data_IF_224062576484
#
_entry.id   IF_224062576484
#
_cell.length_a   1.000
_cell.length_b   1.000
_cell.length_c   1.000
_cell.angle_alpha   90.00
_cell.angle_beta   90.00
_cell.angle_gamma   90.00
#
_symmetry.space_group_name_H-M   'P 1'
#
loop_
_entity.id
_entity.type
_entity.pdbx_description
1 polymer ?
#
# COMPACT_ATOMS: atom_id res chain seq x y z
N UNK A 1 -21.68 24.98 23.28
CA UNK A 1 -21.81 23.45 23.43
C UNK A 1 -20.19 23.50 22.57
N UNK A 2 -19.34 23.29 23.44
CA UNK A 2 -18.08 22.95 22.76
C UNK A 2 -18.22 21.01 21.88
N UNK A 3 -18.65 21.17 20.60
CA UNK A 3 -18.68 20.34 20.12
C UNK A 3 -17.60 19.16 20.43
N UNK A 4 -17.79 17.91 20.77
CA UNK A 4 -16.56 16.89 21.14
C UNK A 4 -15.79 16.68 19.72
N UNK A 5 -14.59 16.57 19.28
CA UNK A 5 -14.27 16.60 17.87
C UNK A 5 -14.01 14.87 17.74
N UNK A 6 -14.58 14.77 16.30
CA UNK A 6 -15.08 13.69 15.66
C UNK A 6 -13.47 13.05 15.59
N UNK A 7 -14.00 11.77 15.21
CA UNK A 7 -12.66 10.65 15.27
C UNK A 7 -12.31 10.52 13.54
N UNK A 8 -10.48 10.21 13.05
CA UNK A 8 -10.53 9.78 11.95
C UNK A 8 -10.00 8.30 12.33
N UNK A 9 -10.90 7.50 11.23
CA UNK A 9 -10.52 6.17 11.04
C UNK A 9 -9.56 6.07 10.16
N UNK A 10 -8.50 5.08 10.38
CA UNK A 10 -7.73 5.17 8.88
C UNK A 10 -7.58 3.56 8.74
N UNK A 11 -9.07 3.01 7.53
CA UNK A 11 -9.08 2.21 7.23
C UNK A 11 -8.57 0.72 6.03
N UNK A 12 -7.68 0.13 6.69
CA UNK A 12 -7.61 -0.63 4.90
C UNK A 12 -8.63 -1.50 4.30
N UNK A 13 -8.35 -1.46 3.14
CA UNK A 13 -9.14 -1.66 2.39
C UNK A 13 -8.74 -2.80 1.66
N UNK A 14 -9.37 -4.27 0.90
CA UNK A 14 -8.95 -5.72 -0.02
C UNK A 14 -7.66 -5.11 -0.88
N UNK A 15 -6.72 -5.76 -0.99
CA UNK A 15 -5.69 -5.62 -2.60
C UNK A 15 -5.70 -6.49 -3.66
N UNK A 16 -7.36 -7.25 -3.38
CA UNK A 16 -7.67 -7.92 -4.56
C UNK A 16 -8.57 -8.55 -4.86
N UNK A 17 -9.27 -9.45 -3.67
CA UNK A 17 -10.20 -10.28 -3.37
C UNK A 17 -10.83 -9.58 -2.31
N UNK A 18 -12.48 -8.97 -2.52
CA UNK A 18 -13.12 -8.17 -1.96
C UNK A 18 -13.34 -9.04 -0.32
N UNK A 19 -13.07 -10.17 -0.49
CA UNK A 19 -13.41 -11.16 1.07
C UNK A 19 -12.41 -10.77 2.37
N UNK A 20 -11.03 -9.96 1.76
CA UNK A 20 -9.99 -9.46 2.70
C UNK A 20 -10.69 -8.42 3.64
N UNK A 21 -11.72 -8.38 3.26
CA UNK A 21 -12.36 -6.52 4.18
C UNK A 21 -12.36 -7.45 5.38
N UNK A 22 -12.03 -6.79 7.04
CA UNK A 22 -12.43 -7.34 8.07
C UNK A 22 -13.78 -6.84 8.45
N UNK A 23 -14.63 -7.31 9.26
CA UNK A 23 -15.98 -7.33 9.89
C UNK A 23 -16.02 -5.68 10.61
N UNK A 24 -14.86 -5.72 11.54
CA UNK A 24 -14.57 -3.94 11.98
C UNK A 24 -14.57 -2.88 10.82
N UNK A 25 -13.84 -2.96 9.88
CA UNK A 25 -13.79 -2.68 8.57
C UNK A 25 -15.04 -1.79 8.14
N UNK A 26 -15.90 -3.19 7.67
CA UNK A 26 -17.09 -2.83 7.15
C UNK A 26 -18.24 -2.18 8.26
N UNK A 27 -17.75 -2.65 9.61
CA UNK A 27 -18.76 -2.04 10.36
C UNK A 27 -18.24 -0.32 10.27
N UNK A 28 -17.16 0.02 10.36
CA UNK A 28 -16.63 1.39 10.87
C UNK A 28 -17.05 2.26 9.37
N UNK A 29 -17.00 1.66 8.27
CA UNK A 29 -16.76 1.93 6.91
C UNK A 29 -18.73 2.66 6.90
N UNK A 30 -19.69 2.27 7.37
CA UNK A 30 -21.09 1.84 7.48
C UNK A 30 -21.60 3.10 8.49
N UNK A 31 -20.63 2.96 9.62
CA UNK A 31 -21.45 4.18 10.51
C UNK A 31 -20.59 5.44 10.61
N UNK A 32 -19.11 5.68 9.63
CA UNK A 32 -18.77 7.19 9.85
C UNK A 32 -19.85 8.34 8.64
N UNK A 33 -19.23 9.47 8.78
CA UNK A 33 -20.40 10.31 8.23
C UNK A 33 -19.81 10.49 6.84
N UNK A 34 -18.50 10.36 6.80
CA UNK A 34 -17.81 10.27 5.35
C UNK A 34 -16.52 9.31 5.37
N UNK A 35 -16.65 8.90 4.12
CA UNK A 35 -15.20 8.20 3.63
C UNK A 35 -14.01 9.31 2.65
N UNK A 36 -13.48 9.44 2.93
CA UNK A 36 -11.94 9.93 2.23
C UNK A 36 -11.39 8.78 1.38
N UNK A 37 -11.10 9.26 0.44
CA UNK A 37 -10.92 8.01 -1.01
C UNK A 37 -9.95 8.72 -1.91
N UNK A 38 -9.14 7.76 -2.82
CA UNK A 38 -8.56 8.24 -3.83
C UNK A 38 -9.37 8.32 -5.35
N UNK A 39 -9.78 7.25 -5.31
CA UNK A 39 -10.79 6.97 -6.26
C UNK A 39 -12.33 6.56 -5.62
N UNK A 40 -13.17 7.21 -5.90
CA UNK A 40 -14.44 6.71 -5.59
C UNK A 40 -15.47 6.15 -6.66
N UNK A 41 -14.97 5.94 -7.64
CA UNK A 41 -15.59 4.67 -8.21
C UNK A 41 -14.68 3.51 -7.71
N UNK A 42 -13.28 3.56 -7.83
CA UNK A 42 -12.95 1.91 -7.05
C UNK A 42 -14.06 1.63 -5.46
N UNK A 43 -13.55 2.52 -4.80
CA UNK A 43 -14.04 2.35 -3.43
C UNK A 43 -15.67 1.71 -3.59
N UNK A 44 -16.47 2.27 -4.27
CA UNK A 44 -18.07 2.11 -4.85
C UNK A 44 -18.04 0.83 -5.30
N UNK A 45 -16.96 -0.40 -5.80
CA UNK A 45 -16.95 -1.39 -5.87
C UNK A 45 -17.03 -2.53 -4.58
N UNK A 46 -16.48 -2.06 -3.96
CA UNK A 46 -16.61 -2.19 -2.59
C UNK A 46 -17.70 -1.95 -1.88
N UNK A 47 -18.16 -0.75 -1.73
CA UNK A 47 -19.22 -0.55 -1.23
C UNK A 47 -20.74 -1.26 -1.74
N UNK A 48 -20.41 -1.75 -2.64
CA UNK A 48 -21.57 -2.18 -3.71
C UNK A 48 -21.16 -3.48 -2.98
N UNK A 49 -20.39 -4.04 -3.15
CA UNK A 49 -20.90 -5.53 -2.74
C UNK A 49 -21.08 -5.34 -1.24
N UNK A 50 -20.92 -5.06 -0.43
CA UNK A 50 -21.43 -4.86 1.20
C UNK A 50 -22.45 -4.26 1.40
N UNK A 51 -23.01 -3.63 0.51
CA UNK A 51 -24.42 -2.56 0.93
C UNK A 51 -23.91 -1.45 1.94
N UNK A 52 -22.95 -0.97 1.57
CA UNK A 52 -22.24 0.24 2.01
C UNK A 52 -22.95 1.32 1.77
N UNK A 53 -23.82 2.23 1.99
CA UNK A 53 -24.31 3.48 1.82
C UNK A 53 -23.64 4.95 1.89
N UNK A 54 -22.86 4.86 2.64
CA UNK A 54 -21.93 5.69 3.21
C UNK A 54 -21.44 7.15 2.36
N UNK A 55 -21.67 8.30 2.49
CA UNK A 55 -20.87 9.65 1.29
C UNK A 55 -19.93 9.06 1.06
N UNK A 56 -18.85 9.11 -0.16
CA UNK A 56 -17.20 9.15 -0.42
C UNK A 56 -17.35 10.19 -0.72
N UNK A 57 -15.77 10.83 -0.51
CA UNK A 57 -15.31 12.25 -0.91
C UNK A 57 -13.90 12.02 -1.36
N UNK A 58 -13.35 12.48 -2.47
CA UNK A 58 -12.30 12.14 -2.94
C UNK A 58 -11.13 12.63 -2.45
N UNK A 59 -9.92 12.59 -1.85
CA UNK A 59 -8.97 12.70 -1.13
C UNK A 59 -7.39 11.79 -1.68
N UNK A 60 -6.48 12.97 -2.57
CA UNK A 60 -5.33 12.73 -3.32
C UNK A 60 -4.27 13.68 -2.87
N UNK A 61 -3.01 13.04 -3.20
CA UNK A 61 -1.91 13.82 -2.77
C UNK A 61 -1.86 15.35 -3.32
N UNK A 62 -2.34 15.51 -4.57
CA UNK A 62 -2.58 16.52 -4.96
C UNK A 62 -3.48 17.17 -4.67
N UNK A 63 -4.32 16.62 -3.49
CA UNK A 63 -5.33 17.68 -2.57
C UNK A 63 -4.80 19.18 -2.05
N UNK A 64 -5.56 20.77 -2.56
CA UNK A 64 -5.09 21.88 -2.12
C UNK A 64 -5.29 21.77 -0.15
N UNK A 65 -5.01 22.65 0.09
CA UNK A 65 -4.70 23.26 1.04
C UNK A 65 -6.49 23.60 1.88
N UNK A 66 -7.49 23.91 1.02
CA UNK A 66 -8.82 24.25 1.05
C UNK A 66 -9.53 23.07 1.25
N UNK A 67 -8.98 21.92 0.66
CA UNK A 67 -9.56 20.53 1.12
C UNK A 67 -9.41 20.09 2.17
N UNK A 68 -7.78 20.37 3.01
CA UNK A 68 -7.51 19.83 3.74
C UNK A 68 -8.25 20.79 5.11
N UNK A 69 -8.49 21.90 5.16
CA UNK A 69 -9.18 22.55 6.32
C UNK A 69 -10.90 22.37 5.48
N UNK A 70 -11.28 21.85 5.12
CA UNK A 70 -12.74 21.34 4.56
C UNK A 70 -13.05 20.10 5.18
N UNK A 71 -11.69 19.34 5.63
CA UNK A 71 -12.15 18.06 6.44
C UNK A 71 -11.74 18.05 7.86
N UNK A 72 -10.62 19.19 8.10
CA UNK A 72 -10.85 19.96 9.80
C UNK A 72 -11.99 20.41 10.01
N UNK A 73 -12.97 21.14 9.30
CA UNK A 73 -13.88 21.25 10.15
C UNK A 73 -14.84 20.06 10.19
N UNK A 74 -14.68 19.71 8.97
CA UNK A 74 -16.14 18.54 9.30
C UNK A 74 -15.75 17.65 10.69
N UNK A 75 -13.96 17.37 11.01
CA UNK A 75 -13.90 16.57 12.41
C UNK A 75 -14.18 17.89 13.62
N UNK A 76 -13.92 19.20 13.58
CA UNK A 76 -14.86 20.10 14.85
C UNK A 76 -16.18 20.12 15.16
N UNK A 77 -16.89 19.73 13.98
CA UNK A 77 -18.18 19.71 13.73
C UNK A 77 -18.49 18.40 14.47
N UNK A 78 -17.62 17.36 15.01
CA UNK A 78 -17.71 15.92 15.58
C UNK A 78 -18.26 15.28 14.54
N UNK A 79 -17.53 15.32 13.22
CA UNK A 79 -17.68 14.29 12.48
C UNK A 79 -17.03 13.11 12.16
N UNK A 80 -17.30 12.08 12.43
CA UNK A 80 -16.55 11.01 12.23
C UNK A 80 -16.06 10.64 10.62
N UNK A 81 -14.98 10.66 10.54
CA UNK A 81 -14.40 10.19 8.96
C UNK A 81 -13.42 9.02 8.85
N UNK A 82 -13.68 8.36 7.69
CA UNK A 82 -12.84 7.30 7.41
C UNK A 82 -11.85 7.76 6.18
N UNK A 83 -10.43 7.48 6.30
CA UNK A 83 -9.57 7.29 5.53
C UNK A 83 -9.28 5.92 4.70
N UNK A 84 -9.42 5.73 3.58
CA UNK A 84 -8.98 4.12 2.60
C UNK A 84 -8.29 4.38 1.52
N UNK A 85 -7.30 3.70 1.44
CA UNK A 85 -6.55 3.99 -0.66
C UNK A 85 -7.63 3.15 -1.17
N UNK A 86 -6.76 3.16 -2.25
CA UNK A 86 -7.70 1.85 -3.43
C UNK A 86 -7.53 0.87 -3.24
N UNK A 87 -6.27 0.07 -2.72
CA UNK A 87 -5.91 -1.11 -1.96
C UNK A 87 -5.18 -1.10 -0.83
N UNK A 88 -5.68 -2.10 -0.04
CA UNK A 88 -4.52 -2.17 1.24
C UNK A 88 -4.39 -1.55 2.56
N UNK A 89 -3.46 -0.99 2.68
CA UNK A 89 -3.38 -0.20 4.08
C UNK A 89 -3.20 1.11 4.08
N UNK A 90 -3.65 2.13 4.20
CA UNK A 90 -3.36 3.48 3.69
C UNK A 90 -2.32 4.18 4.16
N UNK A 91 -1.48 5.19 3.90
CA UNK A 91 -0.39 5.49 4.16
C UNK A 91 0.68 4.41 3.45
N UNK A 92 0.81 3.61 3.52
CA UNK A 92 2.12 2.23 3.38
C UNK A 92 2.11 2.49 1.89
N UNK A 93 2.94 3.23 1.53
CA UNK A 93 2.78 3.80 0.06
C UNK A 93 1.94 4.00 -0.75
N UNK A 94 1.07 4.82 0.13
CA UNK A 94 -0.11 5.46 -0.55
C UNK A 94 -0.29 7.20 -0.17
N UNK A 95 -1.12 7.72 -0.61
CA UNK A 95 -1.46 9.29 -0.21
C UNK A 95 -2.03 8.77 1.55
N UNK A 96 -2.13 10.09 2.36
CA UNK A 96 -2.50 10.04 3.30
C UNK A 96 -1.60 11.20 4.36
N UNK A 97 -0.26 10.64 3.66
CA UNK A 97 0.75 11.18 5.01
C UNK A 97 0.47 12.97 5.31
N UNK A 98 0.09 13.74 4.28
CA UNK A 98 0.15 14.85 4.42
C UNK A 98 -1.26 15.53 5.23
N UNK A 99 -2.11 14.92 5.12
CA UNK A 99 -3.75 14.92 6.18
C UNK A 99 -3.31 14.49 7.53
N UNK A 100 -2.87 13.17 7.21
CA UNK A 100 -2.00 13.45 8.82
C UNK A 100 -1.74 14.36 9.58
N UNK A 101 -0.79 14.59 8.89
CA UNK A 101 0.90 15.69 9.31
C UNK A 101 -0.20 16.95 9.46
N UNK A 102 -1.01 17.29 8.43
CA UNK A 102 -2.47 18.88 8.85
C UNK A 102 -2.77 18.86 9.92
N UNK A 103 -3.69 17.72 10.13
CA UNK A 103 -4.84 17.62 10.99
C UNK A 103 -3.44 17.18 12.77
N UNK A 104 -3.05 16.24 12.87
CA UNK A 104 -2.08 16.45 13.65
C UNK A 104 -1.51 18.11 14.63
N UNK A 105 -1.20 19.19 13.51
CA UNK A 105 -0.67 20.26 13.80
C UNK A 105 -1.77 20.96 14.31
N UNK A 106 -3.04 20.75 13.26
CA UNK A 106 -4.33 21.29 13.87
C UNK A 106 -4.92 21.43 15.14
N UNK A 107 -4.91 19.80 15.63
CA UNK A 107 -5.59 19.52 16.72
C UNK A 107 -4.82 18.84 18.02
N UNK A 108 -3.57 18.55 17.68
CA UNK A 108 -2.24 18.21 18.45
C UNK A 108 -3.12 16.56 18.89
N UNK A 109 -2.80 17.03 20.26
CA UNK A 109 -3.54 15.63 21.03
C UNK A 109 -4.92 15.56 21.39
N UNK A 110 -5.87 16.62 20.69
CA UNK A 110 -7.53 16.22 21.07
C UNK A 110 -8.23 15.41 19.95
N UNK A 111 -6.63 15.46 18.17
CA UNK A 111 -7.26 14.93 17.51
C UNK A 111 -6.98 12.86 17.82
N UNK A 112 -8.68 12.08 17.79
CA UNK A 112 -8.37 11.07 17.81
C UNK A 112 -8.37 9.82 17.02
N UNK A 113 -7.29 9.72 16.70
CA UNK A 113 -7.06 8.67 15.13
C UNK A 113 -7.01 7.27 15.42
N UNK A 114 -7.60 6.71 14.64
CA UNK A 114 -8.12 4.97 15.04
C UNK A 114 -7.67 4.14 13.80
N UNK A 115 -6.44 3.38 13.84
CA UNK A 115 -6.36 2.38 12.81
C UNK A 115 -7.32 1.56 12.70
N UNK A 116 -7.74 1.12 11.67
CA UNK A 116 -8.55 -0.07 11.52
C UNK A 116 -7.80 -1.30 10.93
N UNK A 117 -6.92 -2.11 11.54
CA UNK A 117 -6.04 -3.22 10.50
C UNK A 117 -6.64 -3.84 9.46
N UNK A 118 -6.06 -4.25 8.63
CA UNK A 118 -6.38 -5.24 7.37
C UNK A 118 -5.66 -5.36 6.72
N UNK A 119 -5.67 -5.95 5.18
CA UNK A 119 -4.87 -6.80 4.04
C UNK A 119 -3.85 -5.50 3.88
N UNK A 120 -3.00 -6.14 3.88
CA UNK A 120 -1.49 -5.58 2.84
C UNK A 120 -0.74 -6.47 2.02
N UNK A 121 -0.14 -5.79 0.94
CA UNK A 121 0.41 -6.71 -0.07
C UNK A 121 2.06 -6.61 0.60
N UNK A 122 2.57 -6.21 1.45
CA UNK A 122 3.54 -6.12 2.65
C UNK A 122 3.71 -7.41 2.97
N UNK A 123 2.56 -7.45 4.17
CA UNK A 123 2.49 -8.74 5.29
C UNK A 123 1.90 -10.04 4.24
N UNK A 124 1.03 -9.85 3.15
CA UNK A 124 0.59 -10.56 3.05
C UNK A 124 1.89 -11.73 1.87
N UNK A 125 2.99 -10.86 1.58
CA UNK A 125 3.88 -11.20 1.14
C UNK A 125 5.02 -12.23 1.97
N UNK A 126 5.21 -11.81 3.06
CA UNK A 126 5.87 -12.49 4.21
C UNK A 126 5.44 -12.94 4.81
N UNK A 127 3.83 -13.59 4.67
CA UNK A 127 3.60 -14.66 5.01
C UNK A 127 3.44 -15.70 4.24
N UNK A 128 4.52 -15.50 3.34
CA UNK A 128 4.53 -16.85 2.52
C UNK A 128 5.65 -16.76 1.79
N UNK A 129 6.70 -15.81 2.17
CA UNK A 129 8.29 -15.68 1.37
C UNK A 129 8.62 -15.52 2.75
N UNK A 130 9.47 -16.66 3.19
CA UNK A 130 10.36 -16.49 4.77
C UNK A 130 11.51 -15.36 4.01
N UNK A 131 11.39 -14.91 5.25
CA UNK A 131 12.82 -13.91 5.00
C UNK A 131 13.74 -14.37 6.53
N UNK A 132 14.72 -14.91 5.91
CA UNK A 132 15.45 -15.92 7.54
C UNK A 132 16.16 -14.88 8.66
N UNK A 133 16.26 -13.75 8.48
CA UNK A 133 16.86 -12.86 9.69
C UNK A 133 15.55 -12.43 10.53
N UNK A 134 14.46 -12.42 9.37
CA UNK A 134 13.30 -12.06 10.04
C UNK A 134 13.20 -10.37 10.14
N UNK A 135 14.52 -9.68 9.97
CA UNK A 135 14.93 -7.76 9.66
C UNK A 135 14.60 -7.81 8.03
N UNK A 136 14.14 -6.95 7.87
CA UNK A 136 13.83 -6.54 6.38
C UNK A 136 13.79 -4.26 6.64
N UNK A 137 13.92 -4.25 5.43
CA UNK A 137 13.85 -2.81 4.69
C UNK A 137 12.75 -2.67 3.91
N UNK A 138 11.66 -1.68 4.25
CA UNK A 138 10.64 -2.22 2.93
C UNK A 138 10.47 -0.51 2.96
N UNK A 139 11.09 -0.44 1.20
CA UNK A 139 10.75 0.68 0.60
C UNK A 139 10.17 0.96 -0.31
N UNK A 140 8.76 0.90 -0.11
CA UNK A 140 7.80 1.21 -1.39
C UNK A 140 8.08 0.97 -2.71
N UNK A 141 7.57 2.27 -3.65
CA UNK A 141 7.98 1.89 -5.04
C UNK A 141 9.26 1.87 -4.89
N UNK A 142 10.22 1.22 -6.18
CA UNK A 142 11.91 2.59 -6.37
C UNK A 142 11.37 3.59 -7.20
N UNK A 143 12.11 4.65 -7.05
CA UNK A 143 12.16 5.27 -8.31
C UNK A 143 12.48 5.20 -9.25
N UNK A 144 11.81 6.26 -10.43
CA UNK A 144 11.72 5.51 -11.62
C UNK A 144 12.86 6.33 -12.68
N UNK A 145 13.66 6.95 -11.87
CA UNK A 145 14.74 7.48 -12.50
C UNK A 145 16.17 7.82 -11.37
N UNK A 146 16.24 9.08 -10.86
CA UNK A 146 16.88 9.68 -9.75
C UNK A 146 16.83 8.92 -8.79
N UNK A 147 17.90 8.60 -8.25
CA UNK A 147 17.58 7.27 -6.70
C UNK A 147 17.92 6.23 -7.24
N UNK A 148 17.69 5.78 -8.23
CA UNK A 148 17.11 4.06 -8.36
C UNK A 148 18.34 3.15 -8.19
N UNK A 149 19.06 3.68 -9.04
CA UNK A 149 20.56 2.52 -8.98
C UNK A 149 21.16 2.98 -7.80
N UNK A 150 21.23 4.31 -7.08
CA UNK A 150 21.84 4.13 -5.94
C UNK A 150 20.63 3.10 -4.63
N UNK A 151 19.41 3.12 -4.93
CA UNK A 151 18.46 2.09 -3.91
C UNK A 151 19.21 0.44 -4.00
N UNK A 152 19.19 -0.23 -5.52
CA UNK A 152 19.95 -1.06 -5.88
C UNK A 152 21.43 -1.69 -5.27
N UNK A 153 22.30 -0.49 -5.15
CA UNK A 153 23.65 -0.53 -4.64
C UNK A 153 23.49 -0.87 -3.22
N UNK A 154 22.46 -0.07 -2.61
CA UNK A 154 22.07 0.03 -0.89
C UNK A 154 21.65 -1.49 -1.08
N UNK A 155 20.71 -2.32 -1.50
CA UNK A 155 19.94 -3.43 -1.72
C UNK A 155 20.97 -4.34 -1.93
N UNK A 156 22.29 -4.24 -2.71
CA UNK A 156 23.21 -5.16 -2.56
C UNK A 156 24.33 -4.92 -1.10
N UNK A 157 24.84 -3.88 -0.99
CA UNK A 157 26.01 -3.86 0.07
C UNK A 157 24.80 -3.98 1.44
N UNK A 158 23.90 -4.22 1.42
CA UNK A 158 23.09 -3.65 3.22
C UNK A 158 23.41 -5.75 3.44
N UNK A 159 22.81 -5.27 4.72
CA UNK A 159 23.04 -6.73 5.61
C UNK A 159 21.40 -6.80 5.68
N UNK A 160 20.21 -6.56 5.34
CA UNK A 160 19.22 -7.08 5.70
C UNK A 160 18.38 -6.82 4.31
N UNK A 161 17.41 -7.87 4.29
CA UNK A 161 16.21 -8.56 3.28
C UNK A 161 15.55 -6.81 2.98
N UNK A 162 15.42 -6.89 1.51
CA UNK A 162 14.94 -5.85 1.12
C UNK A 162 13.60 -5.88 0.27
N UNK A 163 12.27 -5.10 0.83
CA UNK A 163 11.08 -5.65 0.10
C UNK A 163 10.73 -4.28 -0.75
N UNK A 164 9.83 -4.23 -1.88
CA UNK A 164 9.33 -3.18 -2.49
C UNK A 164 8.28 -3.92 -3.58
N UNK A 165 7.59 -2.84 -3.70
CA UNK A 165 6.65 -2.62 -4.69
C UNK A 165 6.91 -2.55 -6.08
N UNK A 166 6.53 -2.98 -7.01
CA UNK A 166 6.70 -2.66 -8.62
C UNK A 166 5.64 -3.00 -9.65
N UNK A 167 5.52 -2.73 -10.46
CA UNK A 167 4.49 -2.50 -11.64
C UNK A 167 4.62 -3.52 -12.79
N UNK A 168 4.10 -3.62 -13.49
CA UNK A 168 3.97 -4.59 -14.56
C UNK A 168 4.64 -3.95 -15.67
N UNK A 169 4.97 -2.72 -15.80
CA UNK A 169 5.84 -2.00 -16.94
C UNK A 169 7.33 -1.91 -16.55
N UNK A 170 7.50 -2.05 -15.26
CA UNK A 170 8.60 -2.18 -14.96
C UNK A 170 9.62 -3.45 -13.82
N UNK A 171 8.92 -4.67 -14.16
CA UNK A 171 9.14 -5.15 -13.56
C UNK A 171 10.75 -6.22 -14.11
N UNK A 172 10.56 -6.04 -15.86
CA UNK A 172 11.29 -6.80 -16.43
C UNK A 172 12.62 -6.14 -16.31
N UNK A 173 12.73 -4.81 -16.39
CA UNK A 173 13.63 -3.58 -16.29
C UNK A 173 13.95 -3.93 -14.93
N UNK A 174 13.56 -3.99 -13.82
CA UNK A 174 14.31 -4.22 -12.33
C UNK A 174 15.00 -5.33 -12.61
N UNK A 175 14.77 -6.82 -13.23
CA UNK A 175 15.11 -8.08 -12.92
C UNK A 175 17.03 -7.57 -14.15
N UNK A 176 16.70 -6.77 -15.28
CA UNK A 176 17.81 -6.49 -16.29
C UNK A 176 18.65 -5.43 -15.38
N UNK A 177 18.30 -4.53 -14.22
CA UNK A 177 19.43 -3.80 -13.24
C UNK A 177 20.22 -4.63 -12.68
N UNK A 178 19.35 -5.78 -11.79
CA UNK A 178 19.83 -6.32 -10.55
C UNK A 178 20.57 -7.49 -11.33
N UNK A 179 20.50 -8.06 -12.87
CA UNK A 179 21.28 -8.74 -13.05
C UNK A 179 22.68 -7.76 -13.62
N UNK A 180 22.51 -6.86 -13.48
CA UNK A 180 23.73 -6.18 -14.12
C UNK A 180 24.64 -6.01 -12.80
N UNK A 181 24.18 -5.50 -11.93
CA UNK A 181 24.76 -4.38 -10.25
C UNK A 181 24.87 -5.58 -8.70
N UNK A 182 23.78 -6.19 -9.19
CA UNK A 182 23.71 -7.49 -7.98
C UNK A 182 22.84 -8.79 -8.67
N UNK A 183 24.03 -9.68 -9.63
CA UNK A 183 23.65 -10.78 -10.22
C UNK A 183 23.51 -12.21 -9.58
N UNK A 184 24.34 -12.00 -7.78
CA UNK A 184 23.99 -13.69 -7.06
C UNK A 184 22.42 -13.24 -6.15
N UNK A 185 21.86 -11.73 -6.70
CA UNK A 185 20.38 -11.87 -5.51
C UNK A 185 19.87 -12.76 -5.52
N UNK A 186 19.24 -13.11 -4.28
CA UNK A 186 17.97 -14.41 -4.09
C UNK A 186 16.69 -13.70 -4.22
N UNK A 187 16.00 -13.33 -5.03
CA UNK A 187 14.92 -12.39 -5.40
C UNK A 187 13.52 -13.62 -5.41
N UNK A 188 12.78 -13.12 -4.69
CA UNK A 188 11.69 -13.65 -4.19
C UNK A 188 10.39 -12.65 -5.34
N UNK A 189 9.38 -12.90 -5.91
CA UNK A 189 8.38 -11.98 -6.63
C UNK A 189 7.10 -12.56 -6.29
N UNK A 190 6.20 -12.10 -5.14
CA UNK A 190 4.76 -12.76 -5.28
C UNK A 190 3.90 -11.41 -6.09
N UNK A 191 3.24 -12.05 -6.87
CA UNK A 191 2.70 -11.53 -7.75
C UNK A 191 1.10 -11.80 -7.76
N UNK A 192 0.59 -10.46 -7.44
CA UNK A 192 -1.16 -11.21 -7.94
C UNK A 192 -1.44 -11.05 -6.90
N UNK A 193 -1.51 -10.80 -5.83
CA UNK A 193 -1.67 -11.53 -4.29
C UNK A 193 -3.15 -11.34 -3.91
N UNK A 194 -3.61 -12.27 -3.82
CA UNK A 194 -5.08 -12.65 -3.28
C UNK A 194 -5.74 -12.49 -4.38
N UNK A 195 -5.32 -12.91 -5.47
CA UNK A 195 -6.17 -12.61 -7.09
C UNK A 195 -5.98 -13.61 -7.78
N UNK A 196 -7.08 -14.44 -8.93
CA UNK A 196 -6.92 -15.29 -9.31
C UNK A 196 -5.90 -15.52 -9.88
N UNK A 197 -4.88 -14.88 -10.70
CA UNK A 197 -3.30 -15.41 -10.45
C UNK A 197 -2.22 -15.10 -9.28
N UNK A 198 -2.54 -15.25 -8.71
CA UNK A 198 -1.56 -15.31 -7.43
C UNK A 198 -0.69 -16.34 -7.36
N UNK A 199 0.47 -16.10 -7.53
CA UNK A 199 2.22 -16.55 -7.56
C UNK A 199 2.94 -16.26 -7.05
N UNK A 200 3.87 -17.29 -6.31
CA UNK A 200 5.46 -16.45 -5.98
C UNK A 200 6.30 -17.56 -6.62
N UNK A 201 7.34 -16.42 -7.03
CA UNK A 201 8.64 -16.97 -8.48
C UNK A 201 9.95 -16.87 -7.53
N UNK A 202 10.97 -17.46 -7.77
CA UNK A 202 11.99 -17.33 -6.90
C UNK A 202 13.07 -17.93 -7.51
N UNK A 203 14.64 -17.10 -7.69
CA UNK A 203 15.51 -17.46 -8.63
C UNK A 203 16.64 -16.20 -8.29
N UNK A 204 17.40 -16.34 -9.16
CA UNK A 204 18.30 -15.45 -9.56
C UNK A 204 17.84 -14.20 -10.26
N UNK A 205 18.56 -12.93 -10.17
CA UNK A 205 17.15 -12.31 -11.53
C UNK A 205 17.27 -12.85 -13.48
N UNK A 206 18.51 -13.36 -13.58
CA UNK A 206 18.67 -14.03 -14.70
C UNK A 206 18.01 -14.84 -15.06
N UNK A 207 17.83 -15.86 -14.12
CA UNK A 207 16.60 -16.93 -14.33
C UNK A 207 15.32 -16.31 -14.52
N UNK A 208 15.16 -15.50 -13.23
CA UNK A 208 13.20 -14.99 -13.60
C UNK A 208 13.40 -13.74 -14.79
N UNK A 209 14.48 -13.50 -14.94
CA UNK A 209 14.04 -12.72 -16.46
C UNK A 209 13.99 -13.36 -17.59
N UNK A 210 14.86 -14.32 -17.76
CA UNK A 210 14.29 -15.04 -18.79
C UNK A 210 13.22 -15.86 -18.56
N UNK A 211 12.31 -16.33 -17.37
CA UNK A 211 11.02 -17.10 -17.09
C UNK A 211 10.22 -15.80 -17.42
N UNK A 212 9.83 -14.21 -17.16
CA UNK A 212 9.40 -13.12 -17.22
C UNK A 212 9.09 -12.92 -19.41
N UNK A 213 10.54 -13.42 -19.61
CA UNK A 213 10.37 -12.58 -20.94
C UNK A 213 9.80 -14.10 -21.98
N UNK A 214 9.70 -15.10 -21.31
CA UNK A 214 9.28 -16.27 -22.28
C UNK A 214 8.19 -16.65 -22.12
N UNK A 215 7.08 -15.69 -20.99
CA UNK A 215 5.55 -15.97 -20.53
C UNK A 215 5.27 -14.66 -20.10
N UNK A 216 4.76 -13.97 -21.38
CA UNK A 216 4.39 -12.21 -20.90
C UNK A 216 3.08 -11.87 -20.38
N UNK A 217 2.78 -13.24 -19.95
CA UNK A 217 1.64 -13.04 -19.30
C UNK A 217 1.88 -12.99 -17.92
N UNK A 218 3.01 -13.11 -17.58
CA UNK A 218 3.70 -13.51 -15.91
C UNK A 218 4.11 -11.78 -16.16
N UNK A 219 3.96 -11.02 -16.89
CA UNK A 219 4.60 -9.60 -16.76
C UNK A 219 3.59 -8.78 -16.44
N UNK A 220 1.74 -8.79 -16.51
CA UNK A 220 1.28 -8.49 -16.15
C UNK A 220 0.80 -8.66 -14.55
N UNK A 221 0.27 -7.15 -13.96
CA UNK A 221 -0.05 -7.15 -12.66
C UNK A 221 0.47 -6.76 -11.47
N UNK A 222 0.28 -6.56 -10.26
CA UNK A 222 1.29 -6.28 -9.51
C UNK A 222 2.15 -7.06 -8.66
N UNK A 223 3.04 -6.90 -8.35
CA UNK A 223 4.45 -7.39 -7.80
C UNK A 223 4.63 -6.74 -6.27
N UNK A 224 5.04 -7.69 -5.42
CA UNK A 224 5.97 -7.30 -4.09
C UNK A 224 7.18 -8.25 -4.87
N UNK A 225 8.10 -7.38 -4.93
CA UNK A 225 9.69 -7.67 -4.70
C UNK A 225 10.55 -8.18 -3.35
N UNK A 226 10.98 -9.29 -2.87
CA UNK A 226 11.53 -9.55 -1.98
C UNK A 226 12.87 -9.73 -2.11
N UNK A 227 14.20 -9.39 -2.12
CA UNK A 227 15.69 -9.36 -2.00
C UNK A 227 16.37 -9.90 -1.09
N UNK A 228 16.34 -11.25 -0.78
CA UNK A 228 16.59 -11.67 0.31
C UNK A 228 18.13 -11.98 0.56
N UNK A 229 18.51 -11.88 1.50
CA UNK A 229 20.36 -11.62 2.50
C UNK A 229 20.15 -13.18 2.86
N UNK A 230 21.47 -13.94 2.84
CA UNK A 230 21.86 -14.86 3.79
C UNK A 230 22.26 -14.89 4.50
N UNK A 231 22.25 -15.46 5.27
CA UNK A 231 22.77 -15.35 6.99
C UNK A 231 23.66 -15.75 7.19
#
# INVERSE_FOLDING_TARGET
MDTELGTLYVVATPIGNLEDITLRALRILKEVDLVLCEDTRHTKILFGKYGITTRTESYHVHSNDSKLHSIAEKLREGKNLALVSDAGTPLVSDPGSPLLNFLKKEFGSDLKIVAVPGASALTAALSIVPVPSGRFSFLGFLPHKKGRQTAIRKMRDGDEATIFYESSHRIVKLLTELEKDFPEANVSIARELTKQFEEVIEGNPTDLKKLLESKPEKQKGEFVVIIKKEL
#
